data_IF_901909860275
#
_entry.id   IF_901909860275
#
_cell.length_a   1.000
_cell.length_b   1.000
_cell.length_c   1.000
_cell.angle_alpha   90.00
_cell.angle_beta   90.00
_cell.angle_gamma   90.00
#
_symmetry.space_group_name_H-M   'P 1'
#
loop_
_entity.id
_entity.type
_entity.pdbx_description
1 polymer ?
#
# COMPACT_ATOMS: atom_id res chain seq x y z
N UNK A 1 1.74 4.04 18.43
CA UNK A 1 1.48 3.42 16.70
C UNK A 1 2.14 1.78 17.82
N UNK A 2 3.36 2.07 18.14
CA UNK A 2 4.48 0.51 18.08
C UNK A 2 3.80 -0.60 17.58
N UNK A 3 1.61 -1.00 18.27
CA UNK A 3 1.57 -2.13 18.02
C UNK A 3 1.11 -2.30 16.58
N UNK A 4 0.96 -1.15 15.86
CA UNK A 4 0.27 -1.45 14.53
C UNK A 4 1.49 -1.70 13.36
N UNK A 5 2.81 -0.98 14.15
CA UNK A 5 4.35 -1.12 13.46
C UNK A 5 4.76 -2.44 13.81
N UNK A 6 4.70 -3.10 14.76
CA UNK A 6 4.54 -4.49 15.02
C UNK A 6 4.34 -5.66 14.29
N UNK A 7 2.23 -5.48 13.94
CA UNK A 7 1.55 -5.97 13.44
C UNK A 7 2.24 -5.38 11.75
N UNK A 8 2.39 -4.68 11.14
CA UNK A 8 2.55 -4.63 10.07
C UNK A 8 4.02 -5.84 9.67
N UNK A 9 4.75 -5.43 10.82
CA UNK A 9 5.94 -6.34 10.62
C UNK A 9 5.97 -7.51 10.74
N UNK A 10 4.83 -8.60 11.51
CA UNK A 10 4.65 -9.36 10.88
C UNK A 10 3.51 -10.08 10.13
N UNK A 11 2.95 -9.08 9.51
CA UNK A 11 2.39 -9.31 7.94
C UNK A 11 3.32 -9.25 6.91
N UNK A 12 4.07 -8.31 6.59
CA UNK A 12 4.85 -8.34 5.87
C UNK A 12 6.54 -9.29 5.54
N UNK A 13 6.85 -9.81 7.19
CA UNK A 13 7.59 -11.17 6.84
C UNK A 13 7.09 -12.26 6.78
N UNK A 14 5.48 -12.36 6.89
CA UNK A 14 4.35 -13.38 6.46
C UNK A 14 4.73 -13.49 4.60
N UNK A 15 3.97 -12.69 4.44
CA UNK A 15 3.97 -12.20 2.80
C UNK A 15 4.61 -12.28 2.19
N UNK A 16 6.42 -11.38 2.76
CA UNK A 16 7.61 -11.32 1.29
C UNK A 16 7.89 -12.97 1.06
N UNK A 17 7.98 -13.44 1.75
CA UNK A 17 8.07 -15.32 0.92
C UNK A 17 7.39 -15.83 -0.06
N UNK A 18 6.18 -15.36 0.09
CA UNK A 18 4.70 -15.58 -1.36
C UNK A 18 4.98 -14.50 -2.46
N UNK A 19 5.37 -13.52 -2.18
CA UNK A 19 5.29 -12.71 -3.52
C UNK A 19 6.68 -11.94 -4.15
N UNK A 20 7.59 -11.88 -3.22
CA UNK A 20 8.97 -11.39 -3.70
C UNK A 20 9.89 -12.58 -4.00
N UNK A 21 10.75 -11.67 -5.19
CA UNK A 21 11.79 -12.55 -5.80
C UNK A 21 12.86 -13.30 -4.95
N UNK A 22 13.16 -14.13 -5.07
CA UNK A 22 14.75 -14.84 -4.65
C UNK A 22 15.28 -14.67 -4.88
N UNK A 23 15.75 -13.17 -4.74
CA UNK A 23 17.08 -12.36 -4.75
C UNK A 23 16.51 -11.25 -3.44
N UNK A 24 15.32 -10.84 -3.09
CA UNK A 24 15.37 -10.41 -1.89
C UNK A 24 14.63 -11.06 -0.76
N UNK A 25 14.44 -12.79 -0.91
CA UNK A 25 13.83 -13.48 -0.44
C UNK A 25 15.82 -13.30 0.80
N UNK A 26 16.67 -13.80 -0.45
CA UNK A 26 18.00 -13.88 0.50
C UNK A 26 18.73 -12.75 0.77
N UNK A 27 18.13 -11.69 0.65
CA UNK A 27 19.16 -10.52 0.84
C UNK A 27 18.33 -10.29 2.46
N UNK A 28 16.60 -10.58 2.68
CA UNK A 28 16.54 -10.66 3.57
C UNK A 28 16.72 -11.72 4.49
N UNK A 29 17.17 -12.80 4.59
CA UNK A 29 16.95 -13.86 5.53
C UNK A 29 18.94 -13.68 5.53
N UNK A 30 19.68 -13.12 4.93
CA UNK A 30 21.30 -12.96 5.12
C UNK A 30 21.44 -12.21 6.35
N UNK A 31 20.94 -10.81 6.45
CA UNK A 31 20.73 -9.94 7.60
C UNK A 31 19.79 -10.39 8.77
N UNK A 32 19.12 -11.33 8.23
CA UNK A 32 18.16 -12.00 9.38
C UNK A 32 19.03 -12.32 10.39
N UNK A 33 19.92 -13.61 9.84
CA UNK A 33 21.09 -14.51 9.89
C UNK A 33 21.87 -13.25 10.70
N UNK A 34 22.86 -12.84 9.94
CA UNK A 34 23.88 -12.06 10.42
C UNK A 34 23.51 -10.98 11.80
N UNK A 35 22.20 -10.90 12.34
CA UNK A 35 21.78 -9.91 13.03
C UNK A 35 21.43 -11.24 14.35
N UNK A 36 20.85 -12.05 14.06
CA UNK A 36 19.83 -12.78 15.31
C UNK A 36 20.90 -13.90 15.55
N UNK A 37 21.86 -14.85 14.71
CA UNK A 37 22.35 -15.34 15.10
C UNK A 37 23.66 -15.08 15.09
N UNK A 38 24.93 -14.34 14.31
CA UNK A 38 25.71 -14.16 14.66
C UNK A 38 26.56 -12.55 15.25
N UNK A 39 24.99 -11.85 15.56
CA UNK A 39 25.09 -10.91 16.92
C UNK A 39 25.59 -9.34 16.17
N UNK A 40 25.65 -9.41 14.05
CA UNK A 40 26.26 -8.45 13.83
C UNK A 40 25.65 -7.37 14.09
N UNK A 41 25.91 -5.82 14.29
CA UNK A 41 25.66 -4.82 14.24
C UNK A 41 25.12 -3.93 12.33
N UNK A 42 24.24 -4.72 12.33
CA UNK A 42 23.63 -3.93 10.72
C UNK A 42 22.10 -3.58 10.84
N UNK A 43 21.99 -2.73 9.93
CA UNK A 43 20.62 -2.20 9.84
C UNK A 43 19.50 -3.39 9.33
N UNK A 44 17.97 -3.51 9.83
CA UNK A 44 17.28 -4.06 9.00
C UNK A 44 17.14 -3.78 7.53
N UNK A 45 17.11 -5.31 6.76
CA UNK A 45 16.88 -4.80 5.38
C UNK A 45 15.36 -4.86 5.66
N UNK A 46 14.59 -3.84 5.13
CA UNK A 46 13.18 -3.61 4.26
C UNK A 46 13.42 -4.21 3.06
N UNK A 47 12.68 -5.58 2.60
CA UNK A 47 12.54 -6.02 1.40
C UNK A 47 11.61 -5.14 0.00
N UNK A 48 12.07 -5.13 -0.67
CA UNK A 48 11.58 -4.23 -2.07
C UNK A 48 10.68 -4.47 -2.34
N UNK A 49 9.02 -4.36 -1.80
CA UNK A 49 7.41 -4.91 -2.32
C UNK A 49 6.93 -4.19 -3.42
N UNK A 50 7.97 -2.66 -3.92
CA UNK A 50 7.56 -2.61 -5.69
C UNK A 50 8.12 -3.45 -6.40
N UNK A 51 8.68 -4.15 -5.96
CA UNK A 51 8.87 -5.51 -7.32
C UNK A 51 8.02 -6.63 -7.28
N UNK A 52 7.26 -6.84 -6.06
CA UNK A 52 6.31 -7.55 -6.21
C UNK A 52 4.86 -7.06 -6.75
N UNK A 53 5.18 -5.84 -6.54
CA UNK A 53 3.53 -5.19 -7.07
C UNK A 53 3.22 -3.70 -7.94
N UNK A 54 3.20 -3.70 -8.35
CA UNK A 54 2.98 -2.57 -9.65
C UNK A 54 1.84 -1.76 -8.51
N UNK A 55 0.66 -2.15 -8.13
CA UNK A 55 -0.45 -1.31 -7.33
C UNK A 55 -0.56 -1.75 -5.91
N UNK A 56 -0.75 0.01 -5.24
CA UNK A 56 -1.21 -0.49 -3.82
C UNK A 56 -2.06 0.05 -3.11
N UNK A 57 -2.99 -0.59 -2.76
CA UNK A 57 -4.44 -0.40 -2.30
C UNK A 57 -4.26 -0.33 -0.79
N UNK A 58 -4.06 0.63 -0.06
CA UNK A 58 -3.59 0.88 1.34
C UNK A 58 -4.94 1.49 2.30
N UNK A 59 -5.56 0.73 3.11
CA UNK A 59 -6.78 1.07 3.92
C UNK A 59 -6.22 1.86 5.15
N UNK A 60 -6.83 3.09 5.50
CA UNK A 60 -5.80 3.67 6.54
C UNK A 60 -7.07 4.11 6.98
N UNK A 61 -7.23 4.11 8.45
CA UNK A 61 -8.09 4.50 9.15
C UNK A 61 -8.24 6.15 9.29
N UNK A 62 -7.18 6.58 9.27
CA UNK A 62 -6.57 8.51 9.01
C UNK A 62 -5.23 8.48 8.20
N UNK A 63 -5.01 9.61 7.91
CA UNK A 63 -3.21 9.92 7.47
C UNK A 63 -2.74 9.42 7.90
N UNK A 64 -2.51 9.61 9.20
CA UNK A 64 -1.29 9.01 9.75
C UNK A 64 -0.48 8.04 9.25
N UNK A 65 -1.94 6.61 9.25
CA UNK A 65 -1.59 5.60 9.04
C UNK A 65 -1.07 5.19 7.53
N UNK A 66 -1.45 6.27 6.71
CA UNK A 66 -0.59 6.13 4.81
C UNK A 66 0.68 6.42 5.45
N UNK A 67 1.01 8.06 5.91
CA UNK A 67 1.96 8.22 6.25
C UNK A 67 3.37 7.00 6.53
N UNK A 68 2.90 6.68 7.94
CA UNK A 68 3.32 5.79 8.38
C UNK A 68 3.72 4.25 6.96
N UNK A 69 2.62 4.00 6.66
CA UNK A 69 2.77 2.63 5.70
C UNK A 69 4.39 3.73 4.41
N UNK A 70 4.09 4.56 4.13
CA UNK A 70 4.73 5.18 3.10
C UNK A 70 6.49 4.97 3.39
N UNK A 71 6.41 5.42 4.44
CA UNK A 71 8.02 4.87 5.31
C UNK A 71 8.38 4.09 5.07
N UNK A 72 7.89 3.05 5.98
CA UNK A 72 8.11 1.51 6.11
C UNK A 72 8.50 0.75 5.03
N UNK A 73 7.48 1.33 4.02
CA UNK A 73 7.72 0.32 2.73
C UNK A 73 8.31 0.55 1.61
N UNK A 74 8.96 2.33 1.70
CA UNK A 74 9.31 3.35 0.84
C UNK A 74 8.32 3.92 -0.38
N UNK A 75 7.47 3.94 -0.40
CA UNK A 75 6.26 4.07 -1.53
C UNK A 75 6.95 5.21 -1.89
N UNK A 76 6.55 5.72 -3.65
CA UNK A 76 6.92 6.87 -3.61
C UNK A 76 5.23 7.30 -4.06
N UNK A 77 5.07 8.73 -3.92
CA UNK A 77 3.95 9.45 -4.01
C UNK A 77 3.22 8.50 -5.18
N UNK A 78 3.56 7.97 -6.14
CA UNK A 78 2.76 7.61 -7.35
C UNK A 78 1.74 6.64 -6.32
N UNK A 79 2.30 5.45 -5.96
CA UNK A 79 1.83 4.32 -5.00
C UNK A 79 0.84 5.10 -3.92
N UNK A 80 0.85 6.23 -3.47
CA UNK A 80 -0.05 6.70 -2.65
C UNK A 80 -1.06 7.36 -2.70
N UNK A 81 -1.17 7.54 -4.24
CA UNK A 81 -1.69 8.41 -4.64
C UNK A 81 -3.56 8.19 -4.76
N UNK A 82 -3.73 6.51 -4.98
CA UNK A 82 -4.92 6.21 -4.67
C UNK A 82 -5.49 6.37 -3.65
N UNK A 83 -4.60 6.28 -2.20
CA UNK A 83 -5.02 5.75 -1.33
C UNK A 83 -5.83 7.35 -0.36
N UNK A 84 -4.51 8.32 -0.89
CA UNK A 84 -4.47 9.64 -0.55
C UNK A 84 -6.27 10.47 -1.22
N UNK A 85 -5.85 9.54 -2.35
CA UNK A 85 -6.85 10.84 -3.06
C UNK A 85 -8.37 9.60 -2.72
N UNK A 86 -8.39 8.48 -2.22
CA UNK A 86 -10.05 8.64 -1.71
C UNK A 86 -9.73 8.63 -0.32
N UNK A 87 -8.90 8.73 0.42
CA UNK A 87 -9.19 9.09 1.83
C UNK A 87 -9.73 10.81 1.96
N UNK A 88 -9.17 11.58 0.82
CA UNK A 88 -9.35 12.87 0.08
C UNK A 88 -10.87 13.09 0.34
N UNK A 89 -11.27 12.51 -0.97
CA UNK A 89 -12.55 12.48 -1.66
C UNK A 89 -13.77 12.26 -0.71
N UNK A 90 -13.53 10.85 -0.49
CA UNK A 90 -14.54 9.83 0.48
C UNK A 90 -14.62 9.29 1.86
N UNK A 91 -13.02 9.86 2.49
CA UNK A 91 -13.20 9.99 3.79
C UNK A 91 -12.79 8.34 3.93
N UNK A 92 -12.60 7.90 5.16
CA UNK A 92 -12.73 6.64 5.91
C UNK A 92 -13.59 5.89 5.66
N UNK A 93 -14.32 5.20 4.64
CA UNK A 93 -15.23 4.12 4.54
C UNK A 93 -15.39 2.71 4.70
N UNK A 94 -14.37 2.62 5.98
CA UNK A 94 -13.93 1.07 6.17
C UNK A 94 -13.95 0.24 5.08
N UNK A 95 -13.95 -0.84 5.44
CA UNK A 95 -12.97 -2.12 4.64
C UNK A 95 -13.52 -1.68 3.02
N UNK A 96 -14.56 -1.22 2.50
CA UNK A 96 -14.50 -0.93 1.40
C UNK A 96 -13.38 0.49 0.81
N UNK A 97 -12.94 1.29 1.54
CA UNK A 97 -11.59 1.82 0.87
C UNK A 97 -10.84 1.64 0.26
N UNK A 98 -10.41 0.47 0.33
CA UNK A 98 -9.40 -0.41 -0.56
C UNK A 98 -10.02 -0.50 -1.94
N UNK A 99 -11.32 -0.72 -1.75
CA UNK A 99 -12.18 -0.68 -3.59
C UNK A 99 -12.17 0.47 -4.32
N UNK A 100 -12.79 1.43 -3.69
CA UNK A 100 -12.41 2.76 -4.01
C UNK A 100 -10.74 3.54 -4.78
N UNK A 101 -9.77 2.86 -4.22
CA UNK A 101 -8.42 2.87 -4.10
C UNK A 101 -8.01 2.12 -5.39
N UNK A 102 -8.57 0.96 -5.42
CA UNK A 102 -8.44 -0.14 -6.93
C UNK A 102 -9.32 0.68 -7.99
N UNK A 103 -10.73 1.25 -7.73
CA UNK A 103 -10.97 1.56 -8.94
C UNK A 103 -10.75 3.11 -9.06
N UNK A 104 -9.69 3.36 -8.66
CA UNK A 104 -8.95 5.21 -8.65
C UNK A 104 -7.84 4.37 -9.42
N UNK A 105 -7.20 3.42 -9.35
CA UNK A 105 -6.34 2.87 -10.05
C UNK A 105 -6.10 2.80 -11.75
N UNK A 106 -7.70 1.90 -10.93
CA UNK A 106 -8.66 1.52 -12.49
C UNK A 106 -8.97 2.64 -13.48
N UNK A 107 -9.31 4.08 -12.89
CA UNK A 107 -10.10 4.74 -13.99
C UNK A 107 -8.97 5.71 -14.10
N UNK A 108 -7.67 5.81 -13.24
CA UNK A 108 -6.15 6.63 -14.15
C UNK A 108 -5.96 5.39 -15.56
N UNK A 109 -6.65 4.42 -15.58
CA UNK A 109 -5.92 3.79 -16.78
C UNK A 109 -4.99 3.06 -16.38
N UNK A 110 -4.26 3.00 -15.29
CA UNK A 110 -2.96 2.48 -14.91
C UNK A 110 -2.71 0.53 -14.54
N UNK A 111 -4.62 0.24 -14.71
CA UNK A 111 -4.19 -1.20 -14.04
C UNK A 111 -4.08 -1.99 -15.84
N UNK A 112 -3.09 -2.69 -15.96
CA UNK A 112 -2.74 -3.71 -17.18
C UNK A 112 -2.93 -5.16 -16.74
N UNK A 113 -3.10 -6.05 -18.07
CA UNK A 113 -3.02 -7.20 -17.89
C UNK A 113 -1.63 -8.26 -17.00
N UNK A 114 -2.05 -8.84 -15.94
CA UNK A 114 -1.15 -9.41 -15.09
C UNK A 114 -0.30 -8.74 -14.13
N UNK A 115 -0.77 -7.27 -14.26
CA UNK A 115 -0.18 -6.79 -13.27
C UNK A 115 -0.93 -7.04 -11.71
N UNK A 116 -0.23 -6.97 -10.77
CA UNK A 116 -0.48 -7.28 -9.15
C UNK A 116 -0.57 -6.11 -8.32
N UNK A 117 -1.87 -6.50 -8.20
CA UNK A 117 -2.15 -5.30 -6.94
C UNK A 117 -1.82 -5.69 -4.93
N UNK A 118 -1.29 -5.25 -4.20
CA UNK A 118 -1.63 -5.54 -3.06
C UNK A 118 -2.74 -4.74 -1.93
N UNK A 119 -3.96 -5.30 -1.61
CA UNK A 119 -4.55 -4.44 -0.69
C UNK A 119 -4.19 -5.14 0.89
N UNK A 120 -3.74 -4.01 1.59
CA UNK A 120 -3.45 -3.87 2.80
C UNK A 120 -4.19 -2.85 3.89
N UNK A 121 -4.88 -3.91 5.09
CA UNK A 121 -5.53 -3.26 5.97
C UNK A 121 -5.50 -3.38 7.33
N UNK A 122 -5.42 -2.12 7.93
CA UNK A 122 -5.93 -2.12 9.60
C UNK A 122 -7.18 -2.39 10.27
N UNK A 123 -7.24 -3.26 10.99
CA UNK A 123 -8.68 -3.40 11.62
C UNK A 123 -8.43 -2.91 13.11
N UNK A 124 -9.96 -2.82 13.64
CA UNK A 124 -9.38 -3.02 15.02
C UNK A 124 -9.14 -4.39 15.69
N UNK A 125 -8.01 -4.19 16.70
CA UNK A 125 -7.23 -4.81 17.26
C UNK A 125 -6.02 -4.87 17.18
N UNK A 126 -5.66 -4.15 16.52
CA UNK A 126 -4.56 -3.98 15.79
C UNK A 126 -3.98 -5.20 14.34
N UNK A 127 -4.97 -5.58 14.35
CA UNK A 127 -4.67 -6.53 13.03
C UNK A 127 -4.39 -6.11 11.45
N UNK A 128 -3.44 -6.57 10.91
CA UNK A 128 -3.20 -6.08 9.98
C UNK A 128 -3.48 -7.47 8.58
N UNK A 129 -4.33 -7.08 8.17
CA UNK A 129 -4.81 -8.00 6.70
C UNK A 129 -4.03 -7.75 5.46
N UNK A 130 -3.78 -8.43 4.52
CA UNK A 130 -3.39 -8.58 3.41
C UNK A 130 -3.77 -9.43 2.10
N UNK A 131 -4.38 -9.00 1.00
CA UNK A 131 -4.68 -9.90 -0.23
C UNK A 131 -3.81 -9.28 -1.75
N UNK A 132 -3.23 -10.12 -2.21
CA UNK A 132 -2.92 -10.27 -2.95
C UNK A 132 -3.42 -10.19 -4.49
N UNK A 133 -3.76 -9.68 -5.45
CA UNK A 133 -4.44 -9.82 -6.39
C UNK A 133 -3.57 -9.52 -7.96
N UNK A 134 -4.23 -10.60 -8.72
CA UNK A 134 -3.70 -10.19 -10.43
C UNK A 134 -4.67 -9.58 -10.87
N UNK A 135 -4.71 -8.96 -12.17
CA UNK A 135 -5.26 -8.85 -13.15
C UNK A 135 -5.43 -9.24 -14.10
N UNK A 136 -6.83 -10.17 -14.56
CA UNK A 136 -6.67 -11.39 -15.65
C UNK A 136 -6.57 -10.17 -16.91
N UNK A 137 -7.11 -9.19 -17.06
CA UNK A 137 -7.15 -8.14 -18.45
C UNK A 137 -7.08 -6.78 -17.69
N UNK A 138 -6.52 -6.46 -18.81
CA UNK A 138 -6.40 -4.65 -19.05
C UNK A 138 -7.39 -4.24 -18.78
N UNK A 139 -7.79 -2.83 -17.88
CA UNK A 139 -8.74 -2.09 -17.80
C UNK A 139 -8.69 -1.03 -18.41
N UNK A 140 -9.42 -0.77 -19.45
CA UNK A 140 -9.98 0.51 -20.20
C UNK A 140 -11.29 1.59 -19.62
N UNK A 141 -10.44 2.72 -18.88
CA UNK A 141 -11.21 3.64 -18.53
C UNK A 141 -12.39 4.23 -19.17
N UNK A 142 -12.32 4.29 -20.52
CA UNK A 142 -13.19 4.76 -21.46
C UNK A 142 -14.22 3.92 -21.83
N UNK A 143 -14.52 2.42 -21.20
CA UNK A 143 -15.28 1.28 -21.38
C UNK A 143 -16.32 0.71 -20.08
N UNK A 144 -15.76 1.31 -19.19
CA UNK A 144 -15.65 0.66 -17.68
C UNK A 144 -16.11 1.91 -16.90
N UNK A 145 -17.46 1.90 -16.70
CA UNK A 145 -17.79 2.60 -15.59
C UNK A 145 -17.67 2.31 -14.06
N UNK A 146 -17.13 3.15 -12.82
CA UNK A 146 -16.69 2.81 -11.30
C UNK A 146 -17.14 4.35 -10.90
N UNK A 147 -16.42 4.44 -9.55
CA UNK A 147 -16.90 5.41 -8.80
C UNK A 147 -16.34 7.24 -9.17
N UNK A 148 -15.39 6.40 -9.95
CA UNK A 148 -14.34 7.97 -10.44
C UNK A 148 -14.90 8.45 -11.67
N UNK A 149 -15.22 7.90 -12.47
CA UNK A 149 -15.32 7.95 -13.84
C UNK A 149 -15.71 9.16 -14.38
N UNK A 150 -16.44 9.65 -13.51
CA UNK A 150 -16.82 11.39 -13.89
C UNK A 150 -15.90 12.53 -13.54
N UNK A 151 -15.32 12.03 -12.64
CA UNK A 151 -14.56 13.37 -11.81
C UNK A 151 -13.02 12.93 -11.91
N UNK A 152 -12.52 11.74 -12.28
CA UNK A 152 -10.83 10.78 -12.27
C UNK A 152 -10.14 11.81 -12.69
N UNK A 153 -10.47 12.83 -13.68
CA UNK A 153 -9.89 14.18 -14.78
C UNK A 153 -9.21 15.23 -13.76
N UNK A 154 -9.82 15.57 -12.64
CA UNK A 154 -9.26 16.76 -11.83
C UNK A 154 -8.91 16.12 -10.62
N UNK A 155 -7.71 14.73 -10.56
CA UNK A 155 -7.28 14.33 -9.58
C UNK A 155 -5.70 14.30 -10.15
N UNK A 156 -4.73 13.80 -9.54
CA UNK A 156 -4.71 14.29 -8.04
C UNK A 156 -5.19 15.65 -7.73
N UNK A 157 -5.73 16.12 -6.64
CA UNK A 157 -5.71 17.63 -5.94
C UNK A 157 -3.93 17.57 -4.66
N UNK A 158 -3.86 18.73 -5.01
CA UNK A 158 -3.08 19.32 -3.36
C UNK A 158 -3.31 18.90 -2.26
N UNK A 159 -3.32 18.07 -1.41
CA UNK A 159 -4.25 17.97 -0.09
C UNK A 159 -2.78 18.41 0.95
N UNK A 160 -3.13 19.74 1.53
CA UNK A 160 -1.94 19.94 2.58
C UNK A 160 -1.61 19.01 3.75
N UNK A 161 -0.36 19.41 3.83
CA UNK A 161 0.68 18.22 4.55
C UNK A 161 0.19 18.42 6.68
N UNK A 162 -0.31 19.48 6.91
CA UNK A 162 -0.75 19.63 7.61
C UNK A 162 -1.84 20.70 8.41
N UNK A 163 -2.74 20.34 9.26
CA UNK A 163 -4.21 21.36 8.87
C UNK A 163 -4.08 22.50 9.70
N UNK A 164 -3.98 23.53 9.34
CA UNK A 164 -3.71 24.70 10.43
C UNK A 164 -4.96 24.55 11.28
N UNK A 165 -4.92 24.38 12.58
CA UNK A 165 -6.11 24.33 13.13
C UNK A 165 -6.03 25.88 13.82
N UNK A 166 -7.12 26.47 12.94
CA UNK A 166 -7.20 27.80 13.06
C UNK A 166 -8.13 27.74 14.67
N UNK A 167 -7.28 28.64 15.86
CA UNK A 167 -7.78 28.51 17.38
C UNK A 167 -8.76 29.85 16.99
#
# INVERSE_FOLDING_TARGET
MAVAGESLKANITTLGPLVLPLSEQFLFFLTLVGRKIFKIKMKPYIPDFKLAFEHFCIHAGGRAVLDELEKNLELSEWHMEPSRMTLYRFGNTSSSSLWYELAYTEAKGRMRRGNRAWQIAFGSGFKCNSAVWRALRTIRPEKEKNPWSDEIHGFPVHVPRVDTIAG
#
